data_IF_322584647969
#
_entry.id   IF_322584647969
#
_cell.length_a   1.000
_cell.length_b   1.000
_cell.length_c   1.000
_cell.angle_alpha   90.00
_cell.angle_beta   90.00
_cell.angle_gamma   90.00
#
_symmetry.space_group_name_H-M   'P 1'
#
loop_
_entity.id
_entity.type
_entity.pdbx_description
1 polymer ?
#
# COMPACT_ATOMS: atom_id res chain seq x y z
N UNK A 1 11.64 5.36 -19.05
CA UNK A 1 10.66 4.61 -19.50
C UNK A 1 9.52 5.63 -19.20
N UNK A 2 8.66 5.31 -19.77
CA UNK A 2 7.70 6.44 -19.64
C UNK A 2 6.04 5.48 -18.36
N UNK A 3 6.25 5.96 -17.35
CA UNK A 3 5.35 5.02 -16.73
C UNK A 3 4.04 5.94 -16.19
N UNK A 4 2.91 5.49 -16.17
CA UNK A 4 1.77 6.02 -15.61
C UNK A 4 1.31 5.89 -14.28
N UNK A 5 0.89 6.43 -13.23
CA UNK A 5 1.16 6.45 -11.75
C UNK A 5 -0.68 6.62 -11.97
N UNK A 6 -1.75 5.85 -11.24
CA UNK A 6 -3.18 5.84 -10.59
C UNK A 6 -2.65 6.53 -8.79
N UNK A 7 -3.36 7.57 -8.59
CA UNK A 7 -3.31 7.55 -6.93
C UNK A 7 -2.07 8.24 -6.76
N UNK A 8 -1.09 8.83 -7.54
CA UNK A 8 -0.60 9.34 -7.24
C UNK A 8 -0.28 10.71 -6.74
N UNK A 9 -1.73 11.51 -5.88
CA UNK A 9 -1.69 12.31 -5.36
C UNK A 9 -1.83 11.82 -3.71
N UNK A 10 -1.64 10.90 -3.53
CA UNK A 10 -1.61 10.00 -2.81
C UNK A 10 0.36 9.95 -1.68
N UNK A 11 -0.22 9.81 -0.19
CA UNK A 11 1.09 9.85 0.68
C UNK A 11 1.88 9.00 -0.50
N UNK A 12 1.67 7.40 -0.28
CA UNK A 12 2.95 6.83 -0.84
C UNK A 12 3.18 7.46 -2.49
N UNK A 13 1.98 7.81 -3.37
CA UNK A 13 2.57 8.22 -4.85
C UNK A 13 3.11 9.27 -5.27
N UNK A 14 2.84 10.40 -4.26
CA UNK A 14 3.79 11.42 -4.29
C UNK A 14 4.98 11.20 -4.49
N UNK A 15 5.38 10.60 -3.30
CA UNK A 15 6.80 10.12 -2.83
C UNK A 15 7.62 8.98 -4.28
N UNK A 16 6.59 7.98 -4.87
CA UNK A 16 6.82 7.38 -5.63
C UNK A 16 6.99 7.96 -7.04
N UNK A 17 6.16 8.75 -7.21
CA UNK A 17 6.22 10.19 -8.71
C UNK A 17 8.00 10.70 -8.63
N UNK A 18 8.35 11.43 -7.59
CA UNK A 18 9.19 12.16 -6.76
C UNK A 18 9.92 11.20 -7.15
N UNK A 19 10.47 9.73 -6.67
CA UNK A 19 11.26 9.19 -6.83
C UNK A 19 11.66 8.32 -8.42
N UNK A 20 11.01 8.07 -9.09
CA UNK A 20 10.80 8.11 -10.51
C UNK A 20 11.63 8.85 -11.74
N UNK A 21 10.87 10.61 -11.04
CA UNK A 21 11.42 11.73 -11.81
C UNK A 21 12.88 11.62 -11.67
N UNK A 22 13.35 11.49 -10.18
CA UNK A 22 14.84 11.00 -10.04
C UNK A 22 15.90 10.37 -10.57
N UNK A 23 14.73 9.14 -10.99
CA UNK A 23 15.48 7.94 -11.49
C UNK A 23 15.46 8.35 -13.63
N UNK A 24 15.11 9.51 -13.62
CA UNK A 24 14.97 9.15 -15.05
C UNK A 24 14.13 8.72 -15.73
N UNK A 25 12.89 8.45 -15.24
CA UNK A 25 11.81 8.13 -15.68
C UNK A 25 10.90 9.28 -15.96
N UNK A 26 9.69 9.36 -17.38
CA UNK A 26 8.66 10.70 -17.56
C UNK A 26 7.65 9.70 -16.69
N UNK A 27 7.14 10.71 -16.02
CA UNK A 27 6.02 10.37 -15.22
C UNK A 27 4.42 10.94 -15.89
N UNK A 28 3.53 10.24 -15.99
CA UNK A 28 2.00 10.42 -16.26
C UNK A 28 1.28 10.02 -14.94
N UNK A 29 0.52 11.49 -14.15
CA UNK A 29 -0.23 10.89 -13.21
C UNK A 29 -1.79 10.53 -13.93
N UNK A 30 -1.89 9.93 -13.44
CA UNK A 30 -3.74 9.59 -13.85
C UNK A 30 -4.48 10.11 -12.35
N UNK A 31 -5.57 10.87 -12.70
CA UNK A 31 -6.24 11.18 -11.42
C UNK A 31 -7.61 11.67 -11.86
N UNK A 32 -8.61 11.62 -11.16
CA UNK A 32 -9.68 12.82 -11.11
C UNK A 32 -10.26 13.90 -11.18
N UNK A 33 -8.81 14.87 -10.63
CA UNK A 33 -8.75 15.88 -10.45
C UNK A 33 -7.45 16.63 -11.14
N UNK A 34 -7.13 16.65 -12.19
CA UNK A 34 -5.28 17.11 -13.13
C UNK A 34 -5.46 18.21 -12.79
N UNK A 35 -5.55 19.49 -12.04
CA UNK A 35 -5.33 20.72 -11.40
C UNK A 35 -4.87 20.77 -10.07
N UNK A 36 -5.73 20.15 -9.16
CA UNK A 36 -4.86 19.63 -7.76
C UNK A 36 -4.01 18.73 -8.29
N UNK A 37 -3.65 17.80 -9.24
CA UNK A 37 -2.18 17.22 -9.23
C UNK A 37 -1.27 18.05 -9.95
N UNK A 38 -1.41 18.49 -10.71
CA UNK A 38 -0.69 19.64 -10.92
C UNK A 38 0.23 20.60 -10.04
N UNK A 39 -0.74 20.98 -8.63
CA UNK A 39 -0.12 21.98 -7.72
C UNK A 39 0.27 20.69 -6.70
N UNK A 40 0.47 19.42 -6.99
CA UNK A 40 0.71 18.39 -6.11
C UNK A 40 2.14 18.08 -6.45
N UNK A 41 2.10 17.89 -7.63
CA UNK A 41 2.87 17.35 -8.22
C UNK A 41 3.62 18.03 -9.32
N UNK A 42 4.06 19.38 -8.88
CA UNK A 42 4.80 21.11 -9.76
C UNK A 42 5.63 19.99 -11.10
N UNK A 43 6.57 19.03 -10.35
CA UNK A 43 7.70 18.53 -12.03
C UNK A 43 7.08 17.49 -11.95
N UNK A 44 5.91 17.35 -12.95
CA UNK A 44 5.53 16.11 -13.64
C UNK A 44 4.50 16.85 -14.55
N UNK A 45 4.72 16.56 -16.10
CA UNK A 45 4.34 17.39 -16.90
C UNK A 45 3.27 16.92 -17.62
N UNK A 46 2.97 15.39 -17.59
CA UNK A 46 1.46 15.06 -17.27
C UNK A 46 0.53 14.33 -16.88
N UNK A 47 -0.52 15.24 -17.39
CA UNK A 47 -1.57 14.48 -16.65
C UNK A 47 -2.64 14.50 -17.21
N UNK A 48 -3.19 12.86 -17.20
CA UNK A 48 -4.90 12.10 -17.76
C UNK A 48 -5.62 12.17 -16.50
N UNK A 49 -6.68 12.84 -16.97
CA UNK A 49 -7.69 12.52 -16.08
C UNK A 49 -8.61 11.32 -16.30
N UNK A 50 -8.63 10.69 -15.21
CA UNK A 50 -9.67 9.25 -14.99
C UNK A 50 -10.48 9.02 -14.24
N UNK A 51 -12.07 8.75 -14.48
CA UNK A 51 -12.66 8.21 -13.60
C UNK A 51 -12.70 6.87 -13.57
N UNK A 52 -12.48 6.23 -11.87
CA UNK A 52 -12.54 4.98 -12.22
C UNK A 52 -13.46 3.73 -12.44
N UNK A 53 -14.80 4.50 -12.73
CA UNK A 53 -15.96 3.62 -13.37
C UNK A 53 -16.49 3.70 -14.41
N UNK A 54 -15.02 4.58 -15.12
CA UNK A 54 -14.87 5.08 -16.66
C UNK A 54 -13.47 4.09 -17.28
N UNK A 55 -13.29 4.01 -18.68
CA UNK A 55 -11.82 3.30 -18.86
C UNK A 55 -11.23 4.71 -19.86
N UNK A 56 -10.01 4.74 -19.82
CA UNK A 56 -8.96 5.25 -20.40
C UNK A 56 -9.00 5.55 -22.09
N UNK A 57 -9.16 4.68 -22.56
CA UNK A 57 -9.54 4.34 -24.12
C UNK A 57 -7.77 4.26 -24.53
N UNK A 58 -7.43 5.33 -25.32
CA UNK A 58 -6.22 5.72 -26.27
C UNK A 58 -5.20 5.52 -25.36
N UNK A 59 -5.61 6.51 -24.31
CA UNK A 59 -5.21 7.81 -23.57
C UNK A 59 -3.25 7.44 -22.77
N UNK A 60 -3.54 5.60 -22.99
CA UNK A 60 -2.40 5.10 -22.77
C UNK A 60 -1.17 4.65 -23.59
N UNK A 61 -1.40 4.59 -24.78
CA UNK A 61 -0.56 4.60 -25.90
C UNK A 61 0.82 5.43 -25.62
N UNK A 62 1.67 4.22 -25.78
CA UNK A 62 3.28 4.67 -25.74
C UNK A 62 3.74 4.68 -24.35
N UNK A 63 2.60 4.39 -23.22
CA UNK A 63 3.22 4.25 -21.79
C UNK A 63 3.76 2.78 -21.71
N UNK A 64 5.77 3.03 -21.09
CA UNK A 64 5.74 1.29 -21.01
C UNK A 64 5.34 0.68 -19.55
N UNK A 65 4.90 1.27 -19.17
CA UNK A 65 4.57 0.54 -17.30
C UNK A 65 3.26 1.58 -16.45
N UNK A 66 2.74 0.74 -16.01
CA UNK A 66 1.75 1.21 -15.50
C UNK A 66 1.79 0.54 -13.31
N UNK A 67 1.90 1.92 -12.81
CA UNK A 67 1.58 1.87 -11.34
C UNK A 67 0.75 2.03 -10.70
N UNK A 68 -0.07 0.86 -10.03
CA UNK A 68 -1.87 1.91 -10.02
C UNK A 68 -1.85 1.45 -8.38
N UNK A 69 -1.85 2.59 -7.61
CA UNK A 69 -2.01 2.99 -6.28
C UNK A 69 -3.59 3.30 -6.12
N UNK A 70 -4.64 3.57 -6.99
CA UNK A 70 -5.56 4.24 -6.58
C UNK A 70 -6.35 3.31 -5.43
N UNK A 71 -7.04 3.85 -4.64
CA UNK A 71 -7.65 2.95 -3.95
C UNK A 71 -8.28 3.70 -2.47
N UNK A 72 -9.79 3.60 -2.25
CA UNK A 72 -10.21 4.46 -1.04
C UNK A 72 -9.81 4.34 0.43
N UNK A 73 -9.64 5.10 1.59
CA UNK A 73 -9.11 4.94 2.65
C UNK A 73 -9.84 3.88 3.00
N UNK A 74 -9.25 3.00 3.81
CA UNK A 74 -9.75 1.86 4.83
C UNK A 74 -10.20 2.42 6.42
N UNK A 75 -9.94 3.64 6.38
CA UNK A 75 -8.95 4.19 8.14
C UNK A 75 -10.64 4.89 8.30
N UNK A 76 -10.93 4.35 9.39
CA UNK A 76 -12.23 5.32 10.14
C UNK A 76 -13.37 4.01 10.11
N UNK A 77 -14.35 4.73 10.52
CA UNK A 77 -15.79 3.52 11.00
C UNK A 77 -16.75 3.06 9.90
N UNK A 78 -16.53 1.73 9.65
CA UNK A 78 -17.03 1.26 8.29
C UNK A 78 -18.82 1.22 8.38
N UNK A 79 -19.15 1.70 7.42
CA UNK A 79 -20.86 1.26 6.76
C UNK A 79 -20.84 0.74 5.88
N UNK A 80 -22.16 -0.28 5.56
CA UNK A 80 -22.23 -0.34 4.20
C UNK A 80 -21.67 0.35 3.11
N UNK A 81 -21.94 1.61 2.48
CA UNK A 81 -21.62 2.07 1.93
C UNK A 81 -19.75 2.60 2.17
N UNK A 82 -19.01 2.78 2.89
CA UNK A 82 -17.74 2.94 3.05
C UNK A 82 -17.13 1.33 2.52
N UNK A 83 -17.69 0.05 3.00
CA UNK A 83 -17.09 -0.68 2.22
C UNK A 83 -17.51 -1.46 0.74
N UNK A 84 -18.49 -0.88 0.57
CA UNK A 84 -18.65 -0.69 -0.98
C UNK A 84 -17.79 -0.20 -1.78
N UNK A 85 -16.98 1.43 -1.15
CA UNK A 85 -16.31 2.28 -1.58
C UNK A 85 -14.70 1.43 -1.78
N UNK A 86 -14.57 0.91 -0.54
CA UNK A 86 -13.25 0.50 -0.49
C UNK A 86 -13.34 -0.91 -1.33
N UNK A 87 -14.20 -1.51 -1.61
CA UNK A 87 -14.14 -2.98 -3.07
C UNK A 87 -14.42 -2.23 -4.17
N UNK A 88 -14.83 -0.75 -4.14
CA UNK A 88 -15.34 -1.01 -6.13
C UNK A 88 -13.93 0.04 -6.57
N UNK A 89 -13.28 1.14 -5.44
CA UNK A 89 -12.39 1.62 -5.84
C UNK A 89 -10.84 1.03 -6.42
N UNK A 90 -11.05 -0.83 -5.76
CA UNK A 90 -9.86 -1.49 -5.62
C UNK A 90 -10.40 -2.55 -6.90
N UNK A 91 -11.68 -3.55 -6.82
CA UNK A 91 -11.78 -4.16 -7.71
C UNK A 91 -12.42 -3.36 -8.96
N UNK A 92 -13.69 -2.45 -9.17
CA UNK A 92 -14.01 -2.08 -10.43
C UNK A 92 -12.66 -1.19 -10.85
N UNK A 93 -11.68 -0.23 -9.89
CA UNK A 93 -10.86 0.90 -10.53
C UNK A 93 -10.30 -0.21 -11.41
N UNK A 94 -9.38 -1.48 -10.54
CA UNK A 94 -8.55 -2.33 -11.83
C UNK A 94 -9.03 -2.41 -12.84
N UNK A 95 -10.68 -3.48 -12.45
CA UNK A 95 -10.93 -3.88 -13.71
C UNK A 95 -11.25 -2.83 -14.57
N UNK A 96 -11.59 -1.46 -14.95
CA UNK A 96 -11.69 -0.65 -15.74
C UNK A 96 -10.24 0.16 -16.25
N UNK A 97 -9.16 -0.03 -15.21
CA UNK A 97 -7.46 0.37 -15.81
C UNK A 97 -7.31 -0.81 -16.94
N UNK A 98 -7.48 -2.33 -16.23
CA UNK A 98 -6.97 -3.37 -16.51
C UNK A 98 -7.82 -3.42 -18.50
N UNK A 99 -9.09 -3.17 -18.20
CA UNK A 99 -9.95 -2.85 -19.76
C UNK A 99 -9.57 -1.89 -20.69
N UNK A 100 -8.66 -0.59 -19.93
CA UNK A 100 -8.45 0.03 -20.94
C UNK A 100 -6.83 -0.35 -21.86
N UNK A 101 -5.98 -1.29 -20.61
CA UNK A 101 -4.84 -1.72 -21.05
C UNK A 101 -5.60 -2.73 -22.64
N UNK A 102 -6.64 -3.91 -22.41
CA UNK A 102 -6.56 -4.67 -23.52
C UNK A 102 -7.34 -3.76 -24.73
N UNK A 103 -7.93 -2.10 -24.82
CA UNK A 103 -7.89 -1.76 -25.99
C UNK A 103 -6.83 -1.27 -26.71
N UNK A 104 -5.23 -0.95 -26.03
CA UNK A 104 -4.14 -0.68 -26.76
C UNK A 104 -3.92 -1.89 -27.78
N UNK A 105 -3.25 -1.72 -28.38
CA UNK A 105 -2.94 -2.21 -29.85
C UNK A 105 -1.63 -3.18 -28.75
N UNK A 106 -1.01 -4.09 -29.54
CA UNK A 106 0.54 -4.93 -28.89
C UNK A 106 1.69 -3.89 -28.85
N UNK A 107 1.79 -3.50 -30.04
CA UNK A 107 3.50 -2.89 -29.79
C UNK A 107 3.51 -1.22 -29.00
N UNK A 108 1.86 -0.95 -28.62
CA UNK A 108 1.86 0.47 -27.87
C UNK A 108 1.81 -0.08 -26.42
N UNK A 109 1.50 -1.02 -25.70
CA UNK A 109 0.71 -1.61 -24.82
C UNK A 109 1.74 -1.39 -23.76
N UNK A 110 1.74 -1.33 -22.66
CA UNK A 110 2.73 -1.40 -21.56
C UNK A 110 3.35 -2.63 -21.29
N UNK A 111 4.36 -2.94 -20.75
CA UNK A 111 4.83 -4.12 -20.62
C UNK A 111 4.58 -5.01 -19.18
N UNK A 112 4.29 -3.72 -18.17
CA UNK A 112 4.27 -4.30 -17.20
C UNK A 112 3.27 -3.60 -16.14
N UNK A 113 2.35 -3.88 -15.19
CA UNK A 113 1.56 -3.30 -14.44
C UNK A 113 2.16 -3.77 -12.98
N UNK A 114 2.50 -3.02 -12.06
CA UNK A 114 2.56 -3.14 -10.78
C UNK A 114 1.24 -2.15 -10.19
N UNK A 115 0.55 -3.28 -9.36
CA UNK A 115 -0.83 -3.28 -8.57
C UNK A 115 -0.14 -2.77 -7.42
N UNK A 116 -0.98 -1.86 -6.43
CA UNK A 116 -0.90 -2.29 -4.99
C UNK A 116 -1.62 -3.21 -4.65
N UNK A 117 -1.31 -3.89 -3.45
CA UNK A 117 -2.55 -5.01 -2.52
C UNK A 117 -2.19 -4.73 -1.45
N UNK A 118 -2.32 -4.89 -0.19
CA UNK A 118 -2.20 -5.20 1.32
C UNK A 118 -1.72 -6.69 1.97
N UNK A 119 -1.20 -6.36 2.82
CA UNK A 119 -1.36 -7.53 3.96
C UNK A 119 -2.69 -8.38 4.08
N UNK A 120 -3.75 -7.24 4.29
CA UNK A 120 -4.77 -8.01 4.64
C UNK A 120 -5.66 -9.28 4.01
N UNK A 121 -4.97 -9.11 2.56
CA UNK A 121 -5.00 -9.95 2.21
C UNK A 121 -5.16 -11.77 2.96
N UNK A 122 -4.24 -11.89 3.86
CA UNK A 122 -3.76 -12.91 4.90
C UNK A 122 -4.94 -13.30 5.85
N UNK A 123 -5.48 -11.68 6.44
CA UNK A 123 -6.23 -12.16 7.51
C UNK A 123 -5.70 -11.98 8.99
N UNK A 124 -6.37 -12.61 10.03
CA UNK A 124 -6.00 -13.38 10.76
C UNK A 124 -5.06 -14.18 11.22
N UNK A 125 -2.93 -14.20 11.04
CA UNK A 125 -3.03 -15.38 11.03
C UNK A 125 -2.20 -15.52 12.52
N UNK A 126 -2.39 -14.74 13.68
CA UNK A 126 -1.92 -14.76 14.95
C UNK A 126 -0.40 -14.74 14.80
N UNK A 127 0.25 -15.79 15.86
CA UNK A 127 1.72 -16.69 15.26
C UNK A 127 2.27 -16.88 14.85
N UNK A 128 1.62 -17.50 13.33
CA UNK A 128 1.90 -17.71 12.18
C UNK A 128 2.44 -16.76 11.38
N UNK A 129 4.08 -17.53 10.44
CA UNK A 129 4.88 -16.59 9.81
C UNK A 129 4.00 -16.78 8.25
N UNK A 130 3.81 -16.26 7.93
CA UNK A 130 3.33 -15.76 6.36
C UNK A 130 4.44 -15.27 5.37
N UNK A 131 4.45 -15.80 3.94
CA UNK A 131 5.05 -15.40 3.14
C UNK A 131 3.90 -15.35 1.91
N UNK A 132 4.75 -15.14 0.62
CA UNK A 132 3.93 -14.52 -0.84
C UNK A 132 3.47 -15.74 -0.82
N UNK A 133 3.47 -16.98 -0.82
CA UNK A 133 2.88 -18.43 -1.25
C UNK A 133 1.69 -18.47 -0.17
N UNK A 134 1.26 -17.93 0.90
CA UNK A 134 -0.07 -18.22 2.02
C UNK A 134 -1.02 -17.65 1.36
N UNK A 135 -2.17 -19.01 1.57
CA UNK A 135 -3.41 -18.66 0.83
C UNK A 135 -4.26 -17.31 1.69
N UNK A 136 -5.41 -16.65 0.77
CA UNK A 136 -5.98 -15.60 1.33
C UNK A 136 -6.80 -15.93 2.78
N UNK A 137 -6.83 -14.97 3.92
CA UNK A 137 -7.54 -15.62 4.94
C UNK A 137 -8.93 -15.25 4.52
N UNK A 138 -9.89 -15.55 5.39
CA UNK A 138 -11.26 -15.38 5.47
C UNK A 138 -12.15 -14.02 5.86
N UNK A 139 -12.86 -12.94 5.55
CA UNK A 139 -13.85 -11.84 5.82
C UNK A 139 -13.32 -10.64 4.49
N UNK A 140 -13.71 -9.55 5.42
CA UNK A 140 -14.02 -8.30 4.00
C UNK A 140 -12.43 -7.79 3.65
N UNK A 141 -11.26 -7.95 4.39
CA UNK A 141 -9.98 -7.10 3.50
C UNK A 141 -9.41 -8.70 2.65
N UNK A 142 -9.58 -9.80 3.22
CA UNK A 142 -8.82 -10.78 2.34
C UNK A 142 -9.89 -10.85 1.02
N UNK A 143 -11.05 -11.01 1.17
CA UNK A 143 -11.91 -11.08 -0.08
C UNK A 143 -11.76 -9.53 -1.00
N UNK A 144 -11.61 -8.69 -0.32
CA UNK A 144 -11.29 -7.37 -1.45
C UNK A 144 -9.95 -7.64 -1.83
N UNK A 145 -8.79 -7.51 -1.08
CA UNK A 145 -7.67 -7.95 -1.24
C UNK A 145 -7.21 -9.28 -2.50
N UNK A 146 -7.95 -10.06 -2.84
CA UNK A 146 -7.80 -11.62 -3.42
C UNK A 146 -8.82 -10.79 -5.00
N UNK A 147 -10.05 -10.36 -4.51
CA UNK A 147 -10.50 -10.07 -6.02
C UNK A 147 -9.86 -8.68 -6.44
N UNK A 148 -9.46 -7.85 -5.63
CA UNK A 148 -8.27 -6.80 -6.21
C UNK A 148 -6.96 -7.33 -7.09
N UNK A 149 -5.67 -8.51 -6.41
CA UNK A 149 -5.09 -9.08 -7.42
C UNK A 149 -5.09 -10.05 -8.52
N UNK A 150 -7.28 -10.56 -8.34
CA UNK A 150 -7.26 -11.52 -9.44
C UNK A 150 -8.09 -10.47 -10.45
N UNK A 151 -8.38 -8.89 -10.16
CA UNK A 151 -8.33 -8.27 -11.34
C UNK A 151 -7.28 -7.66 -12.08
N UNK A 152 -6.35 -7.11 -11.45
CA UNK A 152 -5.00 -7.09 -11.87
C UNK A 152 -4.40 -7.84 -12.73
N UNK A 153 -4.28 -9.22 -12.41
CA UNK A 153 -3.55 -10.66 -13.36
C UNK A 153 -4.22 -10.48 -14.55
N UNK A 154 -5.51 -10.24 -14.76
CA UNK A 154 -6.14 -10.62 -15.87
C UNK A 154 -5.75 -9.62 -17.00
N UNK A 155 -4.40 -8.81 -16.39
CA UNK A 155 -3.32 -8.17 -17.51
C UNK A 155 -2.54 -8.84 -18.51
N UNK A 156 -2.16 -10.20 -17.84
CA UNK A 156 -1.65 -11.36 -18.07
C UNK A 156 -1.84 -11.70 -19.31
N UNK A 157 -3.49 -11.81 -19.68
CA UNK A 157 -3.82 -12.29 -20.86
C UNK A 157 -3.72 -12.30 -22.30
N UNK A 158 -2.98 -10.27 -21.75
CA UNK A 158 -2.70 -9.16 -22.88
C UNK A 158 -1.53 -9.49 -23.43
N UNK A 159 -0.15 -9.82 -22.46
CA UNK A 159 1.10 -10.00 -22.41
C UNK A 159 2.01 -9.31 -20.60
N UNK A 160 1.34 -8.67 -20.37
CA UNK A 160 1.37 -7.65 -19.42
C UNK A 160 2.33 -8.11 -18.82
N UNK A 161 3.31 -8.00 -18.09
CA UNK A 161 3.99 -8.88 -16.57
C UNK A 161 3.39 -8.04 -15.52
N UNK A 162 2.55 -8.85 -14.31
CA UNK A 162 1.37 -8.15 -13.22
C UNK A 162 2.42 -8.56 -12.27
N UNK A 163 2.97 -7.78 -11.00
CA UNK A 163 2.99 -7.41 -9.79
C UNK A 163 2.27 -7.22 -8.63
N UNK A 164 1.85 -7.46 -7.95
CA UNK A 164 0.89 -7.10 -6.44
C UNK A 164 1.79 -7.13 -5.39
N UNK A 165 1.95 -5.58 -5.24
CA UNK A 165 2.77 -5.42 -3.82
C UNK A 165 1.52 -5.02 -2.41
N UNK A 166 1.27 -6.36 -1.66
CA UNK A 166 0.95 -6.61 -1.02
C UNK A 166 1.76 -5.83 0.52
N UNK A 167 0.99 -4.32 0.66
CA UNK A 167 1.80 -3.51 1.57
C UNK A 167 1.62 -3.60 2.93
N UNK A 168 2.42 -3.42 4.02
CA UNK A 168 2.22 -3.65 5.25
C UNK A 168 1.53 -2.06 5.93
N UNK A 169 1.93 -1.58 6.99
CA UNK A 169 1.82 -0.72 7.90
C UNK A 169 2.71 0.07 7.58
N UNK A 170 2.79 1.50 6.93
CA UNK A 170 3.34 2.18 6.23
C UNK A 170 4.21 3.75 7.06
N UNK A 171 5.44 3.59 7.64
CA UNK A 171 6.31 4.37 7.80
C UNK A 171 6.70 5.52 7.32
N UNK A 172 5.80 7.28 7.50
CA UNK A 172 6.14 7.92 7.09
C UNK A 172 5.65 8.97 7.32
N UNK A 173 5.76 10.71 6.78
CA UNK A 173 5.02 11.15 7.15
C UNK A 173 3.17 11.55 6.76
N UNK A 174 2.84 10.60 7.03
CA UNK A 174 1.84 10.36 6.54
C UNK A 174 0.81 9.08 7.08
N UNK A 175 -0.27 9.00 6.19
CA UNK A 175 -0.74 7.50 6.61
C UNK A 175 -0.87 6.82 8.22
N UNK A 176 -0.77 5.87 8.01
CA UNK A 176 -1.34 5.40 9.53
C UNK A 176 -0.32 5.79 10.49
N UNK A 177 0.67 5.68 10.19
CA UNK A 177 1.55 6.55 11.51
C UNK A 177 1.23 7.90 11.85
N UNK A 178 0.63 8.96 11.08
CA UNK A 178 0.41 10.28 11.82
C UNK A 178 -0.56 10.37 12.30
N UNK A 179 -2.11 9.06 12.06
CA UNK A 179 -3.00 9.07 13.03
C UNK A 179 -2.56 8.48 14.50
N UNK A 180 -1.74 7.65 14.19
CA UNK A 180 -1.31 7.09 15.55
C UNK A 180 -0.63 8.28 16.67
N UNK A 181 0.59 9.28 15.87
CA UNK A 181 1.59 10.08 16.86
C UNK A 181 0.33 11.03 17.22
N UNK A 182 -0.66 11.16 17.08
CA UNK A 182 -1.44 12.55 17.96
C UNK A 182 -1.98 11.80 19.39
N UNK A 183 -2.33 10.11 19.68
CA UNK A 183 -2.47 10.65 21.42
C UNK A 183 -0.89 10.35 22.17
N UNK A 184 -0.11 9.75 20.89
CA UNK A 184 1.46 9.46 21.65
C UNK A 184 1.94 10.58 22.06
N UNK A 185 1.52 11.71 21.16
CA UNK A 185 2.32 13.59 21.48
C UNK A 185 1.43 13.83 22.82
N UNK A 186 0.26 13.62 22.86
CA UNK A 186 -0.24 13.63 24.14
C UNK A 186 0.31 13.54 25.20
N UNK A 187 1.00 11.88 25.43
CA UNK A 187 0.81 11.21 26.40
C UNK A 187 0.04 10.06 27.05
N UNK A 188 -1.02 10.32 25.93
CA UNK A 188 -1.57 9.10 26.18
C UNK A 188 -1.86 7.91 25.25
N UNK A 189 -0.71 7.40 24.51
CA UNK A 189 -0.58 6.53 23.77
C UNK A 189 -0.50 5.15 24.76
N UNK A 190 -0.58 3.85 24.04
CA UNK A 190 -0.75 2.99 24.14
C UNK A 190 -1.06 1.46 23.53
N UNK A 191 -0.64 0.34 23.98
CA UNK A 191 -0.74 -0.56 23.27
C UNK A 191 -2.23 -1.20 23.08
N UNK A 192 -2.97 -1.75 21.91
CA UNK A 192 -4.36 -2.14 21.47
C UNK A 192 -4.52 -3.14 22.05
N UNK A 193 -5.54 -3.48 23.00
CA UNK A 193 -5.70 -4.79 23.65
C UNK A 193 -4.72 -5.07 24.08
N UNK A 194 -4.57 -6.54 24.44
CA UNK A 194 -3.29 -6.93 25.07
C UNK A 194 -2.04 -7.11 24.14
N UNK A 195 -1.90 -6.20 23.07
CA UNK A 195 -0.96 -5.74 22.37
C UNK A 195 -0.02 -6.88 21.60
N UNK A 196 -0.21 -8.38 21.48
CA UNK A 196 0.07 -9.43 21.42
C UNK A 196 0.51 -9.58 19.68
N UNK A 197 -0.66 -8.95 18.86
CA UNK A 197 -1.02 -8.77 17.54
C UNK A 197 0.26 -7.94 16.74
N UNK A 198 0.64 -8.58 15.55
CA UNK A 198 1.71 -8.81 14.73
C UNK A 198 1.57 -7.32 14.23
N UNK A 199 2.11 -6.75 13.83
CA UNK A 199 2.69 -5.26 12.91
C UNK A 199 3.36 -5.44 11.81
N UNK A 200 2.79 -6.08 11.11
CA UNK A 200 3.84 -5.90 9.69
C UNK A 200 4.18 -4.45 8.91
N UNK A 201 5.36 -3.92 9.65
CA UNK A 201 5.74 -2.88 9.12
C UNK A 201 6.82 -2.59 7.56
N UNK A 202 6.64 -1.50 7.68
CA UNK A 202 7.53 -0.83 5.93
C UNK A 202 8.09 0.70 6.42
N UNK A 203 9.19 0.94 6.45
CA UNK A 203 9.66 2.46 5.79
C UNK A 203 9.21 2.45 4.52
N UNK A 204 8.47 4.04 4.45
CA UNK A 204 7.89 4.96 3.08
C UNK A 204 9.02 4.44 2.19
N UNK A 205 10.52 4.42 2.27
CA UNK A 205 11.60 4.60 1.09
C UNK A 205 11.66 3.55 0.88
N UNK A 206 11.60 2.51 1.38
CA UNK A 206 11.94 0.86 1.33
C UNK A 206 10.72 0.48 0.68
N UNK A 207 9.32 1.54 0.77
CA UNK A 207 8.14 0.59 -0.01
C UNK A 207 8.00 0.60 -1.48
N UNK A 208 8.74 2.22 -1.31
CA UNK A 208 8.74 3.54 -2.86
C UNK A 208 10.30 1.80 -3.42
N UNK A 209 10.90 2.02 -2.74
CA UNK A 209 12.26 0.76 -3.39
C UNK A 209 11.53 -0.41 -4.15
N UNK A 210 10.32 -0.80 -3.53
CA UNK A 210 9.56 -2.50 -3.97
C UNK A 210 8.86 -2.23 -4.69
N UNK A 211 8.35 -1.11 -4.84
CA UNK A 211 7.61 -1.06 -6.02
C UNK A 211 8.37 -0.38 -7.61
N UNK A 212 9.53 -0.04 -7.45
CA UNK A 212 10.68 0.38 -8.08
C UNK A 212 11.41 -0.70 -8.78
N UNK A 213 11.51 -1.47 -7.59
CA UNK A 213 11.84 -2.74 -7.94
C UNK A 213 11.02 -3.83 -8.83
N UNK A 214 9.64 -4.06 -8.05
CA UNK A 214 8.99 -4.75 -8.50
C UNK A 214 8.80 -4.32 -10.77
N UNK A 215 8.94 -2.85 -10.76
CA UNK A 215 9.02 -2.31 -11.72
C UNK A 215 9.83 -2.79 -12.57
N UNK A 216 11.23 -2.37 -12.46
CA UNK A 216 12.41 -2.72 -12.89
C UNK A 216 12.81 -4.15 -13.30
N UNK A 217 12.94 -5.16 -12.53
CA UNK A 217 13.05 -6.49 -12.42
C UNK A 217 11.93 -7.72 -13.13
N UNK A 218 12.03 -7.88 -14.11
CA UNK A 218 11.41 -8.97 -14.97
C UNK A 218 10.93 -10.21 -14.45
N UNK A 219 11.92 -10.44 -12.97
CA UNK A 219 11.59 -11.91 -12.51
C UNK A 219 10.60 -11.81 -11.42
N UNK A 220 10.55 -10.53 -11.31
CA UNK A 220 9.49 -10.36 -10.29
C UNK A 220 7.88 -10.15 -10.74
N UNK A 221 7.06 -11.30 -10.72
CA UNK A 221 5.96 -11.75 -11.11
C UNK A 221 4.78 -12.20 -10.12
N UNK A 222 3.28 -11.58 -10.12
CA UNK A 222 2.58 -11.83 -9.00
C UNK A 222 2.64 -11.70 -7.49
N UNK A 223 2.50 -12.01 -6.49
CA UNK A 223 2.42 -11.59 -5.33
C UNK A 223 4.10 -11.45 -4.93
N UNK A 224 4.37 -9.75 -3.79
CA UNK A 224 5.35 -9.40 -3.65
C UNK A 224 4.79 -9.16 -2.11
N UNK A 225 5.33 -9.01 -0.69
CA UNK A 225 5.33 -8.40 0.00
C UNK A 225 5.79 -7.71 0.37
N UNK A 226 5.39 -6.03 0.92
CA UNK A 226 5.67 -4.56 0.81
C UNK A 226 5.97 -4.39 2.43
N UNK A 227 6.53 -5.25 2.80
CA UNK A 227 6.82 -5.15 4.15
C UNK A 227 8.39 -5.33 4.58
N UNK A 228 8.65 -4.63 6.24
CA UNK A 228 9.97 -4.84 6.25
C UNK A 228 10.40 -6.39 7.24
N UNK A 229 12.15 -6.77 7.17
CA UNK A 229 12.13 -8.44 7.51
C UNK A 229 11.71 -8.84 8.97
N UNK A 230 11.99 -7.25 9.50
CA UNK A 230 11.39 -7.54 11.22
C UNK A 230 10.39 -7.15 11.93
N UNK A 231 8.92 -8.16 11.47
CA UNK A 231 7.49 -7.30 11.97
C UNK A 231 7.91 -7.81 13.41
N UNK A 232 6.85 -7.34 14.73
CA UNK A 232 7.04 -6.67 15.81
C UNK A 232 5.41 -6.52 16.53
N UNK A 233 5.84 -7.05 17.61
CA UNK A 233 3.73 -7.33 18.06
C UNK A 233 3.57 -5.56 18.54
N UNK A 234 2.56 -5.51 19.14
CA UNK A 234 1.57 -4.11 18.77
C UNK A 234 2.20 -3.65 20.10
N UNK A 235 3.06 -4.62 21.17
CA UNK A 235 3.38 -3.98 22.64
C UNK A 235 4.78 -3.38 21.86
N UNK A 236 5.66 -4.10 21.24
CA UNK A 236 7.06 -3.58 21.24
C UNK A 236 6.88 -2.36 20.30
N UNK A 237 5.91 -2.24 18.80
CA UNK A 237 5.70 -0.99 18.57
C UNK A 237 5.27 0.44 18.89
N UNK A 238 4.59 -0.28 20.40
CA UNK A 238 4.63 1.47 20.93
C UNK A 238 5.35 1.35 22.09
N UNK A 239 6.16 0.37 22.43
CA UNK A 239 7.21 0.74 23.14
C UNK A 239 8.44 1.29 22.58
N UNK A 240 8.86 1.22 21.49
CA UNK A 240 9.66 2.14 20.40
C UNK A 240 9.11 3.08 20.24
N UNK A 241 8.06 3.38 19.99
CA UNK A 241 7.64 4.46 19.77
C UNK A 241 7.50 5.88 20.57
N UNK A 242 7.19 4.91 21.65
CA UNK A 242 7.16 5.80 22.95
C UNK A 242 8.27 6.73 23.22
N UNK A 243 9.57 5.55 23.53
CA UNK A 243 10.94 5.63 23.50
C UNK A 243 11.49 6.63 22.47
N UNK A 244 11.00 6.71 21.25
CA UNK A 244 11.30 7.93 20.03
C UNK A 244 11.29 8.85 20.03
N UNK A 245 9.79 9.40 20.96
CA UNK A 245 8.93 10.36 20.56
C UNK A 245 9.06 10.88 22.04
N UNK A 246 9.69 9.96 23.22
CA UNK A 246 10.70 10.40 24.81
C UNK A 246 9.01 10.49 25.47
N UNK A 247 8.16 10.47 25.07
CA UNK A 247 6.74 10.32 25.66
C UNK A 247 6.47 8.99 26.44
N UNK A 248 5.73 8.57 27.81
CA UNK A 248 5.16 7.59 28.27
C UNK A 248 4.15 6.93 27.37
N UNK A 249 3.83 5.79 27.39
CA UNK A 249 2.65 5.06 26.62
C UNK A 249 2.24 4.02 27.65
N UNK A 250 1.74 4.27 28.57
CA UNK A 250 1.33 3.48 29.88
C UNK A 250 -0.05 3.04 29.77
N UNK A 251 -1.21 3.74 29.17
CA UNK A 251 -2.40 3.51 28.72
C UNK A 251 -2.81 2.31 28.08
N UNK A 252 -3.07 1.14 28.51
CA UNK A 252 -3.63 0.27 27.71
C UNK A 252 -5.15 0.76 26.84
N UNK A 253 -5.26 0.49 25.25
CA UNK A 253 -6.37 0.80 25.16
C UNK A 253 -7.26 -0.29 25.30
N UNK A 254 -8.88 -0.31 25.82
CA UNK A 254 -9.22 -1.72 25.44
C UNK A 254 -9.78 -1.85 24.67
N UNK A 255 -9.84 -3.51 24.15
CA UNK A 255 -10.44 -3.99 22.82
C UNK A 255 -11.95 -3.19 22.82
N UNK A 256 -13.04 -2.92 24.05
CA UNK A 256 -14.07 -3.12 23.80
C UNK A 256 -14.24 -1.32 23.45
N UNK A 257 -13.47 -0.71 24.15
CA UNK A 257 -13.22 0.61 23.84
C UNK A 257 -13.09 1.06 21.76
N UNK A 258 -12.01 0.43 21.50
CA UNK A 258 -11.52 0.45 20.19
C UNK A 258 -12.77 0.13 19.42
N UNK A 259 -13.71 -0.50 19.78
CA UNK A 259 -15.02 -1.52 19.09
C UNK A 259 -15.86 -0.29 18.92
N UNK A 260 -16.32 0.24 20.16
CA UNK A 260 -17.35 0.91 20.29
C UNK A 260 -16.82 2.20 19.68
N UNK A 261 -15.80 2.88 19.47
CA UNK A 261 -15.01 3.88 18.73
C UNK A 261 -15.35 4.05 16.82
N UNK A 262 -14.44 2.57 16.69
CA UNK A 262 -14.33 2.00 14.96
C UNK A 262 -15.27 0.78 14.87
N UNK A 263 -15.80 0.55 15.13
CA UNK A 263 -16.79 -0.56 15.02
C UNK A 263 -15.99 -1.39 14.18
N UNK A 264 -16.35 -2.37 13.22
CA UNK A 264 -15.39 -3.54 12.18
C UNK A 264 -14.08 -2.92 12.16
N UNK A 265 -13.87 -1.73 11.80
CA UNK A 265 -12.44 -1.37 11.80
C UNK A 265 -11.53 -1.48 12.82
N UNK A 266 -11.88 -1.70 14.16
CA UNK A 266 -11.45 -1.94 15.19
C UNK A 266 -10.81 -3.38 15.27
N UNK A 267 -11.52 -3.89 14.31
CA UNK A 267 -10.87 -5.68 14.35
C UNK A 267 -9.46 -5.79 13.19
N UNK A 268 -9.44 -4.50 12.33
CA UNK A 268 -8.10 -4.69 11.85
C UNK A 268 -7.01 -4.09 12.63
N UNK A 269 -7.18 -3.57 13.93
CA UNK A 269 -6.33 -3.14 14.74
C UNK A 269 -5.59 -4.08 15.93
N UNK A 270 -6.90 -4.82 16.02
CA UNK A 270 -6.92 -6.09 17.08
C UNK A 270 -6.22 -7.06 16.43
N UNK A 271 -6.29 -7.59 15.11
CA UNK A 271 -6.26 -8.69 14.18
C UNK A 271 -4.14 -7.97 13.89
N UNK A 272 -4.01 -9.45 13.75
CA UNK A 272 -2.51 -9.16 13.43
C UNK A 272 -1.92 -10.45 12.31
N UNK A 273 -0.74 -9.68 11.36
CA UNK A 273 -0.54 -10.87 10.59
C UNK A 273 1.39 -10.72 10.88
N UNK A 274 2.07 -12.00 10.72
CA UNK A 274 3.55 -12.05 10.60
C UNK A 274 3.66 -12.51 9.59
N UNK A 275 4.02 -11.19 8.43
CA UNK A 275 4.28 -11.51 7.09
C UNK A 275 5.88 -10.71 6.92
N UNK A 276 6.41 -11.67 6.31
CA UNK A 276 7.93 -11.70 5.86
C UNK A 276 7.82 -11.67 4.39
N UNK A 277 9.10 -10.51 4.21
CA UNK A 277 9.11 -9.86 2.50
C UNK A 277 9.91 -11.01 2.00
N UNK A 278 9.83 -12.36 1.97
CA UNK A 278 10.21 -13.47 1.13
C UNK A 278 11.18 -13.60 -0.28
N UNK A 279 9.85 -13.15 -0.83
CA UNK A 279 10.04 -12.73 -2.17
C UNK A 279 11.16 -11.60 -2.98
N UNK A 280 11.19 -10.53 -1.63
CA UNK A 280 11.92 -9.58 -1.95
C UNK A 280 12.93 -9.45 -1.52
N UNK A 281 13.71 -10.49 -0.66
CA UNK A 281 14.66 -11.05 -0.34
C UNK A 281 15.64 -11.72 -0.96
N UNK A 282 14.66 -12.74 -1.58
CA UNK A 282 15.28 -14.05 -2.47
C UNK A 282 15.45 -13.36 -3.55
N UNK A 283 15.17 -12.29 -4.20
CA UNK A 283 15.43 -11.60 -5.31
C UNK A 283 16.52 -10.11 -5.14
N UNK A 284 17.28 -10.29 -4.11
CA UNK A 284 18.44 -9.46 -3.59
C UNK A 284 17.73 -8.01 -3.14
N UNK A 285 16.06 -7.34 -2.95
CA UNK A 285 16.35 -6.55 -2.59
C UNK A 285 16.99 -6.22 -1.38
N UNK A 286 17.93 -5.13 -1.36
CA UNK A 286 18.51 -4.60 0.39
C UNK A 286 17.48 -3.77 1.32
N UNK A 287 16.81 -4.06 2.01
CA UNK A 287 16.71 -2.53 2.48
C UNK A 287 17.00 -2.17 3.42
N UNK A 288 16.46 -0.35 3.08
CA UNK A 288 17.37 0.87 4.01
C UNK A 288 17.11 0.82 5.43
N UNK A 289 15.79 0.39 5.50
CA UNK A 289 15.55 0.42 6.96
C UNK A 289 14.98 -0.89 7.61
N UNK A 290 15.98 -1.80 7.86
CA UNK A 290 15.14 -3.38 7.95
C UNK A 290 14.72 -3.58 9.56
N UNK A 291 15.25 -2.36 10.56
CA UNK A 291 14.76 -2.52 12.19
C UNK A 291 13.74 -1.03 12.32
N UNK A 292 12.66 -1.38 13.24
CA UNK A 292 11.69 -0.33 13.46
C UNK A 292 12.19 0.50 14.08
N UNK A 293 13.21 0.96 14.91
CA UNK A 293 13.74 2.21 15.74
C UNK A 293 14.40 2.99 14.96
N UNK A 294 15.46 2.21 14.19
CA UNK A 294 16.11 3.44 13.26
C UNK A 294 14.77 4.16 11.94
N UNK A 295 13.94 2.98 11.49
CA UNK A 295 12.84 3.61 10.44
C UNK A 295 12.01 4.82 11.42
N UNK A 296 11.67 4.25 12.61
CA UNK A 296 10.73 5.51 13.67
C UNK A 296 11.39 6.72 13.52
N UNK A 297 12.95 6.65 14.26
CA UNK A 297 13.53 8.28 14.06
C UNK A 297 13.53 8.65 12.88
N UNK A 298 14.12 8.03 12.08
CA UNK A 298 14.11 8.88 10.43
C UNK A 298 12.85 9.76 9.83
N UNK A 299 11.60 8.54 10.51
CA UNK A 299 9.69 9.51 9.94
C UNK A 299 9.87 10.75 10.90
N UNK A 300 10.47 10.10 12.24
CA UNK A 300 10.05 11.86 13.43
C UNK A 300 11.41 12.61 13.82
N UNK A 301 12.58 12.53 12.88
CA UNK A 301 13.19 13.40 12.98
C UNK A 301 13.32 14.94 11.85
#
# INVERSE_FOLDING_TARGET
>A
MRVAVTGATGFVGRQLCETLLVRGHCVTVITRQPDRGRLLLPQVDSFLQWDPDGTLGKSLDGVHAVVHLAGESIAGRWSKGKKTSIRNSRVTGTRNLVRSLQQLSPPTRPRVLVSASAIGYYGDCKETEVNESFPAGSGFLPEVCAAWEAEASRAEEQGIRVASVRTGIVLGPGGALQQMLRPFRMGLGGRLGDGRQWMSWIHIEDLIGIFVFALEQEAVVGPINGVAPHPVTNREFTKVLAHVLRRPAMLPVPSFALKMAMGEFADVLLQGQKVLPIKALNFGYAFKYPHLEPALRQVLA
#
